data_IF_715962368600
#
_entry.id   IF_715962368600
#
_cell.length_a   1.000
_cell.length_b   1.000
_cell.length_c   1.000
_cell.angle_alpha   90.00
_cell.angle_beta   90.00
_cell.angle_gamma   90.00
#
_symmetry.space_group_name_H-M   'P 1'
#
loop_
_entity.id
_entity.type
_entity.pdbx_description
1 polymer ?
#
# COMPACT_ATOMS: atom_id res chain seq x y z
N UNK A 1 -1.85 2.84 -11.37
CA UNK A 1 -2.06 3.46 -10.68
C UNK A 1 -2.15 3.13 -9.11
N UNK A 2 -0.87 3.04 -7.95
CA UNK A 2 -1.25 2.26 -6.81
C UNK A 2 -1.71 2.97 -5.61
N UNK A 3 -2.79 3.87 -6.19
CA UNK A 3 -3.11 4.59 -5.33
C UNK A 3 -3.46 4.38 -3.71
N UNK A 4 -4.12 3.26 -3.45
CA UNK A 4 -4.23 2.26 -2.20
C UNK A 4 -2.69 1.66 -1.32
N UNK A 5 -2.02 1.92 -2.52
CA UNK A 5 -0.36 1.54 -1.63
C UNK A 5 0.16 2.94 -1.22
N UNK A 6 0.08 3.88 -1.87
CA UNK A 6 0.03 5.15 -1.62
C UNK A 6 -0.53 5.96 -0.72
N UNK A 7 -1.82 5.61 -0.18
CA UNK A 7 -2.46 6.37 0.72
C UNK A 7 -1.81 5.43 1.96
N UNK A 8 -1.84 4.27 1.90
CA UNK A 8 -1.11 3.34 2.89
C UNK A 8 -0.11 3.75 3.20
N UNK A 9 1.09 4.28 2.19
CA UNK A 9 2.14 4.59 2.79
C UNK A 9 2.51 6.27 3.44
N UNK A 10 1.41 7.09 2.65
CA UNK A 10 0.97 8.54 3.75
C UNK A 10 0.35 8.16 5.36
N UNK A 11 -0.12 7.61 5.58
CA UNK A 11 -0.98 6.66 6.66
C UNK A 11 0.26 6.49 7.70
N UNK A 12 0.78 5.41 7.10
CA UNK A 12 2.31 4.96 7.82
C UNK A 12 3.63 6.08 8.10
N UNK A 13 3.42 6.62 7.51
CA UNK A 13 4.30 8.21 7.50
C UNK A 13 3.37 9.12 8.38
N UNK A 14 2.80 9.52 8.43
CA UNK A 14 1.57 10.52 9.11
C UNK A 14 2.06 9.55 11.03
N UNK A 15 1.72 8.60 10.83
CA UNK A 15 1.89 7.84 11.96
C UNK A 15 2.93 7.85 12.96
N UNK A 16 4.42 7.70 11.80
CA UNK A 16 5.62 7.96 12.17
C UNK A 16 6.20 9.24 12.67
N UNK A 17 5.85 9.80 12.06
CA UNK A 17 6.25 11.49 12.17
C UNK A 17 6.95 12.51 13.24
N UNK A 18 6.47 11.83 14.04
CA UNK A 18 6.92 12.18 15.71
C UNK A 18 8.04 11.91 16.14
N UNK A 19 8.11 10.31 15.42
CA UNK A 19 9.14 9.77 16.07
C UNK A 19 10.78 10.33 15.16
N UNK A 20 11.38 10.33 16.40
CA UNK A 20 13.03 10.93 16.06
C UNK A 20 13.67 10.01 14.90
N UNK A 21 14.40 10.56 14.04
CA UNK A 21 15.14 9.68 13.73
C UNK A 21 16.30 8.56 14.86
N UNK A 22 16.12 7.26 14.63
CA UNK A 22 17.55 6.64 14.95
C UNK A 22 18.71 6.91 14.94
N UNK A 23 19.37 7.36 16.01
CA UNK A 23 20.90 7.22 15.80
C UNK A 23 21.48 5.68 15.12
N UNK A 24 22.10 6.15 14.38
CA UNK A 24 23.11 5.35 13.53
C UNK A 24 23.21 3.73 14.28
N UNK A 25 22.33 2.61 13.75
CA UNK A 25 22.55 1.12 14.47
C UNK A 25 21.47 0.38 14.82
N UNK A 26 20.20 1.67 15.13
CA UNK A 26 19.19 0.91 15.70
C UNK A 26 17.38 1.51 14.73
N UNK A 27 17.36 0.73 14.00
CA UNK A 27 16.07 1.39 12.93
C UNK A 27 14.85 0.75 14.24
N UNK A 28 14.36 1.54 14.48
CA UNK A 28 13.08 1.11 15.58
C UNK A 28 12.19 0.45 14.25
N UNK A 29 11.98 0.81 13.02
CA UNK A 29 11.28 0.02 12.34
C UNK A 29 11.88 -0.60 11.15
N UNK A 30 12.05 -2.19 11.18
CA UNK A 30 12.46 -2.71 10.39
C UNK A 30 11.41 -3.06 9.01
N UNK A 31 12.12 -3.11 7.42
CA UNK A 31 11.87 -3.68 6.56
C UNK A 31 11.04 -4.55 7.06
N UNK A 32 8.99 -4.36 6.19
CA UNK A 32 8.59 -5.63 6.44
C UNK A 32 7.17 -5.76 5.83
N UNK A 33 6.35 -6.36 6.10
CA UNK A 33 4.84 -6.41 5.27
C UNK A 33 4.13 -6.24 6.87
N UNK A 34 4.71 -5.92 7.83
CA UNK A 34 4.35 -5.13 9.14
C UNK A 34 5.36 -4.60 9.28
N UNK A 35 5.89 -3.46 9.64
CA UNK A 35 6.08 -2.87 10.06
C UNK A 35 6.31 -2.85 11.81
N UNK A 36 6.69 -2.75 13.06
CA UNK A 36 6.30 -2.80 14.06
C UNK A 36 5.67 -1.72 14.17
N UNK A 37 4.69 -1.70 14.06
CA UNK A 37 3.59 -0.70 13.92
C UNK A 37 2.19 -1.34 15.02
N UNK A 38 1.56 -1.15 16.00
CA UNK A 38 0.94 -1.68 16.22
C UNK A 38 -0.69 -1.20 15.70
N UNK A 39 -1.27 -0.12 15.04
CA UNK A 39 -2.14 0.30 14.46
C UNK A 39 -1.75 -0.44 12.67
N UNK A 40 -1.15 -1.09 12.40
CA UNK A 40 -1.23 -1.53 11.10
C UNK A 40 -2.62 -2.19 10.39
N UNK A 41 -3.44 -2.69 11.11
CA UNK A 41 -4.51 -3.31 10.53
C UNK A 41 -5.88 -2.09 10.45
N UNK A 42 -5.69 -0.52 11.12
CA UNK A 42 -6.43 0.06 11.15
C UNK A 42 -6.63 1.05 9.97
N UNK A 43 -5.05 1.41 9.97
CA UNK A 43 -3.92 2.05 8.52
C UNK A 43 -4.33 1.05 7.44
N UNK A 44 -4.22 0.09 7.11
CA UNK A 44 -4.97 -0.86 6.15
C UNK A 44 -6.19 -0.78 5.83
N UNK A 45 -7.08 -0.66 7.17
CA UNK A 45 -8.74 -0.30 7.03
C UNK A 45 -9.15 1.39 6.13
N UNK A 46 -7.97 2.14 7.00
CA UNK A 46 -8.53 3.22 6.18
C UNK A 46 -8.47 3.90 5.18
N UNK A 47 -7.37 3.31 4.26
CA UNK A 47 -6.93 2.91 3.02
C UNK A 47 -8.31 2.43 2.33
N UNK A 48 -8.95 1.57 2.87
CA UNK A 48 -10.30 0.47 2.41
C UNK A 48 -9.51 -0.09 1.56
N UNK A 49 -8.44 -0.94 2.06
CA UNK A 49 -7.52 -2.30 1.88
C UNK A 49 -8.35 -3.67 2.08
N UNK A 50 -7.88 -4.73 1.59
CA UNK A 50 -8.03 -5.89 1.95
C UNK A 50 -6.79 -6.22 3.01
N UNK A 51 -6.64 -6.80 4.12
CA UNK A 51 -5.60 -6.92 4.47
C UNK A 51 -4.26 -8.26 3.61
N UNK A 52 -5.65 -9.17 3.70
CA UNK A 52 -4.84 -10.61 2.51
C UNK A 52 -4.19 -10.14 1.34
N UNK A 53 -4.30 -8.43 0.70
CA UNK A 53 -3.72 -8.55 -0.57
C UNK A 53 -2.49 -7.59 -0.46
N UNK A 54 -2.04 -7.57 0.73
CA UNK A 54 -1.10 -7.07 1.24
C UNK A 54 0.63 -7.73 1.58
N UNK A 55 0.05 -9.31 2.10
CA UNK A 55 1.06 -10.15 1.90
C UNK A 55 2.11 -10.58 1.25
N UNK A 56 2.12 -9.92 0.20
CA UNK A 56 3.28 -10.51 -0.88
C UNK A 56 4.03 -8.68 -1.20
N UNK A 57 3.16 -7.60 -0.73
CA UNK A 57 4.21 -6.55 -0.81
C UNK A 57 5.09 -6.11 0.46
N UNK A 58 5.14 -5.23 0.22
CA UNK A 58 7.12 -5.05 1.52
C UNK A 58 6.45 -3.35 2.05
N UNK A 59 6.87 -2.92 2.94
CA UNK A 59 6.90 -1.55 3.06
C UNK A 59 8.69 -0.84 3.98
N UNK A 60 8.97 -0.23 3.32
CA UNK A 60 10.51 0.46 3.30
C UNK A 60 10.29 2.02 3.91
N UNK A 61 10.22 2.17 4.99
CA UNK A 61 10.40 3.29 5.99
C UNK A 61 11.91 4.00 6.32
N UNK A 62 12.18 5.17 5.61
CA UNK A 62 13.53 5.85 5.62
C UNK A 62 13.58 7.01 6.56
N UNK A 63 14.05 7.20 7.56
CA UNK A 63 13.73 8.34 8.09
C UNK A 63 15.47 9.20 7.88
N UNK A 64 15.05 10.50 7.40
CA UNK A 64 16.07 11.49 7.16
C UNK A 64 15.79 12.70 7.47
N UNK A 65 16.47 13.80 8.60
CA UNK A 65 16.45 14.76 9.05
C UNK A 65 16.35 15.84 7.82
N UNK A 66 14.96 16.83 7.79
CA UNK A 66 14.54 17.26 6.77
C UNK A 66 14.51 16.33 5.35
N UNK A 67 14.73 14.92 5.23
CA UNK A 67 14.25 14.47 3.93
C UNK A 67 15.39 15.15 2.60
N UNK A 68 16.78 15.13 3.20
CA UNK A 68 17.48 15.42 1.85
C UNK A 68 17.64 14.55 0.85
N UNK A 69 17.41 14.48 0.00
CA UNK A 69 17.02 13.77 -1.30
C UNK A 69 17.95 13.12 -1.53
N UNK A 70 18.83 13.46 -1.44
CA UNK A 70 20.63 12.74 -2.21
C UNK A 70 20.74 11.58 -0.64
N UNK A 71 20.38 11.71 0.33
CA UNK A 71 20.45 10.91 1.32
C UNK A 71 19.01 10.08 1.55
N UNK A 72 17.46 10.31 1.49
CA UNK A 72 16.69 9.48 1.37
C UNK A 72 17.39 8.52 -0.07
N UNK A 73 17.62 8.79 -1.29
CA UNK A 73 18.31 7.88 -2.23
C UNK A 73 19.17 6.95 -1.72
N UNK A 74 20.06 7.28 -1.04
CA UNK A 74 21.16 6.79 -0.49
C UNK A 74 20.35 5.51 0.44
N UNK A 75 19.87 6.17 1.39
CA UNK A 75 19.14 4.91 2.17
C UNK A 75 18.69 3.64 1.49
N UNK A 76 17.71 4.23 0.10
CA UNK A 76 17.54 3.09 -0.79
C UNK A 76 18.18 2.34 -1.12
N UNK A 77 19.20 2.83 -2.01
CA UNK A 77 19.88 2.62 -3.05
C UNK A 77 21.18 1.66 -2.34
N UNK A 78 21.45 2.13 -1.17
CA UNK A 78 22.80 1.35 -0.55
C UNK A 78 22.58 0.62 0.75
N UNK A 79 21.73 0.87 1.16
CA UNK A 79 20.78 -0.44 2.21
C UNK A 79 20.58 -1.84 1.80
N UNK A 80 20.20 -2.54 2.71
CA UNK A 80 19.17 -3.90 2.59
C UNK A 80 17.81 -3.25 1.68
N UNK A 81 17.62 -2.14 1.36
CA UNK A 81 16.06 -2.13 0.70
C UNK A 81 16.37 -2.05 -0.98
N UNK A 82 17.97 -2.06 -1.36
CA UNK A 82 18.40 -2.26 -2.81
C UNK A 82 17.80 -3.55 -3.22
N UNK A 83 17.99 -4.44 -2.42
CA UNK A 83 17.46 -6.05 -2.59
C UNK A 83 15.99 -5.71 -3.25
N UNK A 84 15.10 -5.01 -2.31
CA UNK A 84 13.79 -5.06 -3.07
C UNK A 84 13.01 -4.41 -4.04
N UNK A 85 13.68 -3.17 -3.99
CA UNK A 85 14.04 -1.95 -5.39
C UNK A 85 14.40 -2.96 -6.52
N UNK A 86 15.46 -3.61 -6.63
CA UNK A 86 16.04 -4.54 -7.93
C UNK A 86 15.27 -5.77 -7.84
N UNK A 87 14.37 -5.77 -7.25
CA UNK A 87 13.45 -7.22 -7.47
C UNK A 87 12.45 -6.54 -9.15
N UNK A 88 12.17 -7.31 -9.88
CA UNK A 88 11.43 -7.28 -10.50
C UNK A 88 9.96 -7.74 -10.52
N UNK A 89 9.83 -8.57 -8.95
CA UNK A 89 8.50 -8.68 -8.23
C UNK A 89 7.37 -7.48 -8.11
N UNK A 90 8.20 -6.70 -7.78
CA UNK A 90 7.68 -5.74 -7.36
C UNK A 90 7.20 -4.50 -8.93
N UNK A 91 6.01 -4.48 -8.96
CA UNK A 91 5.28 -4.40 -10.52
C UNK A 91 5.25 -2.25 -9.92
N UNK A 92 4.56 -2.07 -8.71
CA UNK A 92 4.59 -0.68 -8.71
C UNK A 92 4.61 -0.48 -7.08
N UNK A 93 4.45 0.80 -6.88
CA UNK A 93 5.18 1.85 -5.63
C UNK A 93 4.07 2.78 -5.60
N UNK A 94 3.50 2.77 -3.89
CA UNK A 94 2.78 3.98 -3.39
C UNK A 94 4.23 4.45 -2.53
N UNK A 95 4.14 6.07 -2.89
CA UNK A 95 5.08 6.57 -1.54
C UNK A 95 4.14 7.64 -1.09
N UNK A 96 4.69 8.01 0.40
CA UNK A 96 4.30 8.96 1.47
C UNK A 96 5.19 9.38 2.15
N UNK A 97 5.42 10.75 2.60
CA UNK A 97 6.23 11.61 2.82
C UNK A 97 5.86 12.52 4.00
N UNK A 98 6.03 12.42 5.23
CA UNK A 98 6.02 13.01 6.33
C UNK A 98 7.10 13.68 7.45
N UNK A 99 7.33 14.94 7.90
CA UNK A 99 8.64 15.17 8.32
C UNK A 99 9.59 14.84 7.64
N UNK A 100 10.68 13.75 8.60
CA UNK A 100 11.75 13.15 8.59
C UNK A 100 11.68 11.95 7.56
N UNK A 101 10.14 11.66 7.66
CA UNK A 101 9.88 10.09 6.82
C UNK A 101 9.92 10.08 5.72
N UNK A 102 9.95 9.16 4.91
CA UNK A 102 9.86 8.57 3.96
C UNK A 102 9.57 7.41 3.55
N UNK A 103 8.40 6.57 2.75
CA UNK A 103 7.87 5.55 2.92
C UNK A 103 7.71 4.94 1.76
N UNK A 104 8.30 3.96 1.63
CA UNK A 104 7.56 3.70 0.18
C UNK A 104 7.19 1.86 0.78
N UNK A 105 5.78 1.83 -0.02
CA UNK A 105 5.10 0.82 -0.27
C UNK A 105 5.42 0.33 -1.46
N UNK A 106 5.55 -1.29 -1.70
CA UNK A 106 6.34 -1.93 -3.24
C UNK A 106 5.25 -3.04 -2.99
N UNK A 107 4.57 -3.09 -4.30
CA UNK A 107 3.18 -3.82 -4.54
C UNK A 107 3.56 -4.82 -5.45
N UNK A 108 3.44 -6.10 -6.02
CA UNK A 108 3.51 -6.56 -6.62
C UNK A 108 1.68 -6.60 -7.51
N UNK A 109 2.32 -7.85 -8.56
CA UNK A 109 0.73 -7.82 -9.93
C UNK A 109 0.15 -9.28 -9.19
N UNK A 110 0.17 -9.62 -8.00
CA UNK A 110 -0.63 -10.83 -7.82
C UNK A 110 -1.34 -10.25 -6.68
N UNK A 111 -2.55 -11.09 -6.42
CA UNK A 111 -3.41 -10.70 -5.91
C UNK A 111 -3.26 -10.26 -3.95
N UNK A 112 -2.23 -11.64 -3.69
CA UNK A 112 -1.73 -11.15 -2.38
C UNK A 112 -0.65 -9.97 -2.10
N UNK A 113 0.08 -9.30 -3.11
CA UNK A 113 0.20 -8.06 -2.65
C UNK A 113 -0.06 -6.88 -3.96
N UNK A 114 -1.31 -6.83 -4.38
CA UNK A 114 -1.82 -5.95 -5.18
C UNK A 114 -2.48 -4.59 -4.49
N UNK A 115 -2.37 -4.68 -2.94
CA UNK A 115 -3.19 -3.66 -2.12
C UNK A 115 -4.59 -3.23 -1.94
N UNK A 116 -5.20 -4.05 -3.14
CA UNK A 116 -6.77 -4.05 -3.38
C UNK A 116 -7.15 -3.80 -2.74
N UNK A 117 -8.44 -3.31 -2.51
CA UNK A 117 -9.98 -3.37 -2.06
C UNK A 117 -10.17 -5.00 -1.79
N UNK A 118 -11.79 -4.75 -0.87
CA UNK A 118 -12.64 -6.03 -0.47
C UNK A 118 -13.22 -6.11 -1.98
N UNK A 119 -13.69 -6.84 -2.23
CA UNK A 119 -15.12 -6.91 -3.58
C UNK A 119 -15.49 -6.90 -3.13
N UNK A 120 -16.69 -5.92 -3.67
CA UNK A 120 -17.96 -5.65 -3.05
C UNK A 120 -18.94 -6.72 -3.66
N UNK A 121 -19.48 -6.88 -2.83
CA UNK A 121 -20.75 -8.17 -3.05
C UNK A 121 -22.00 -7.60 -3.64
N UNK A 122 -22.49 -6.30 -2.48
CA UNK A 122 -23.18 -5.56 -3.09
C UNK A 122 -23.66 -4.51 -4.10
N UNK A 123 -22.36 -4.52 -4.82
CA UNK A 123 -22.22 -3.76 -5.97
C UNK A 123 -22.65 -5.31 -6.92
N UNK A 124 -22.40 -6.28 -7.18
CA UNK A 124 -22.60 -7.37 -7.81
C UNK A 124 -24.10 -8.15 -7.80
N UNK A 125 -24.90 -7.87 -6.60
CA UNK A 125 -26.35 -7.95 -6.61
C UNK A 125 -27.30 -7.05 -7.09
N UNK A 126 -26.80 -5.51 -7.23
CA UNK A 126 -27.02 -4.58 -7.62
C UNK A 126 -26.92 -3.87 -8.87
N UNK A 127 -25.56 -4.80 -10.09
CA UNK A 127 -25.58 -4.95 -11.35
C UNK A 127 -26.34 -6.18 -12.03
N UNK A 128 -26.35 -7.22 -10.83
CA UNK A 128 -27.36 -8.85 -11.39
C UNK A 128 -28.79 -8.72 -11.56
N UNK A 129 -29.21 -7.80 -10.60
CA UNK A 129 -30.47 -7.32 -10.66
C UNK A 129 -30.41 -6.74 -12.10
N UNK A 130 -30.07 -5.35 -12.38
CA UNK A 130 -30.23 -4.58 -13.28
C UNK A 130 -29.95 -5.35 -14.53
N UNK A 131 -29.44 -6.43 -14.92
CA UNK A 131 -29.13 -6.99 -15.85
C UNK A 131 -30.29 -8.10 -16.22
N UNK A 132 -30.71 -8.78 -14.83
CA UNK A 132 -32.00 -9.70 -15.47
C UNK A 132 -33.50 -8.96 -15.70
N UNK A 133 -33.50 -7.28 -15.02
CA UNK A 133 -34.91 -6.82 -15.65
C UNK A 133 -34.20 -6.43 -17.00
N UNK A 134 -33.08 -6.09 -17.71
CA UNK A 134 -33.12 -5.59 -19.13
C UNK A 134 -33.34 -6.76 -19.74
N UNK A 135 -32.87 -8.09 -19.39
CA UNK A 135 -33.31 -9.23 -19.88
C UNK A 135 -34.52 -9.55 -19.87
N UNK A 136 -35.33 -9.54 -18.77
CA UNK A 136 -37.25 -9.89 -19.27
C UNK A 136 -37.71 -9.21 -19.63
N UNK A 137 -37.09 -7.81 -19.84
CA UNK A 137 -37.49 -6.64 -20.44
C UNK A 137 -37.64 -7.00 -22.21
N UNK A 138 -36.43 -7.27 -22.83
CA UNK A 138 -35.96 -7.87 -23.78
C UNK A 138 -36.93 -8.79 -24.52
N UNK A 139 -36.87 -9.99 -23.66
CA UNK A 139 -37.99 -10.91 -24.08
C UNK A 139 -39.46 -10.77 -24.32
N UNK A 140 -39.99 -9.69 -23.33
CA UNK A 140 -41.24 -9.25 -23.19
C UNK A 140 -41.76 -7.82 -24.62
N UNK A 141 -40.60 -7.86 -24.98
CA UNK A 141 -40.61 -7.01 -26.53
C UNK A 141 -40.54 -7.99 -27.52
N UNK A 142 -39.93 -9.23 -27.36
CA UNK A 142 -39.69 -9.84 -28.51
C UNK A 142 -40.56 -11.17 -28.86
N UNK A 143 -41.76 -11.31 -27.56
CA UNK A 143 -42.79 -11.89 -27.59
C UNK A 143 -43.84 -11.90 -27.99
#
# INVERSE_FOLDING_TARGET
>A
MHDKAGCLADEIADEIQDRPCPLAGNTTISPGIHPQLNDYPDLVKKCKIDINTTREGVILPVCVPKRVATLVLTNYTQSLYSGYLNSSKYTGVGIGLEDDWTVLVLATNTIGGSFASAACFTCVFSLSYHVLAMILGLFLLVA
#
